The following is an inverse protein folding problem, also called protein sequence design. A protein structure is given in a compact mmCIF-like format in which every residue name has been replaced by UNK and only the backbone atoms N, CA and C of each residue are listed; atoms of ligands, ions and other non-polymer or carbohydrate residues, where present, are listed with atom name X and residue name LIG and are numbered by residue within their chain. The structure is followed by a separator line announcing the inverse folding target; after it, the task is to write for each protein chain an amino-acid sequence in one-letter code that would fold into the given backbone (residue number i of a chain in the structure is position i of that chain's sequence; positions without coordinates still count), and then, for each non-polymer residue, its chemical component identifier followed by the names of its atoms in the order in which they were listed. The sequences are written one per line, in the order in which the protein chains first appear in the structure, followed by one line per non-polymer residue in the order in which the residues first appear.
data_IF_733289939625
#
_entry.id   IF_733289939625
#
_cell.length_a   1.000
_cell.length_b   1.000
_cell.length_c   1.000
_cell.angle_alpha   90.00
_cell.angle_beta   90.00
_cell.angle_gamma   90.00
#
_symmetry.space_group_name_H-M   'P 1'
#
loop_
_entity.id
_entity.type
_entity.pdbx_description
1 polymer ?
#
# COMPACT_ATOMS: atom_id res chain seq x y z
N UNK A 1 -2.86 20.06 -17.59
CA UNK A 1 -4.47 19.53 -17.19
C UNK A 1 -4.76 18.31 -18.37
N UNK A 2 -4.89 17.77 -17.88
CA UNK A 2 -4.94 16.27 -18.94
C UNK A 2 -6.05 15.39 -18.41
N UNK A 3 -7.27 16.30 -17.78
CA UNK A 3 -8.26 16.16 -16.97
C UNK A 3 -9.29 14.55 -17.41
N UNK A 4 -8.76 14.76 -18.83
CA UNK A 4 -10.26 13.38 -19.75
C UNK A 4 -9.04 12.56 -19.75
N UNK A 5 -7.84 12.33 -19.66
CA UNK A 5 -6.74 10.95 -20.45
C UNK A 5 -6.01 9.98 -19.12
N UNK A 6 -6.95 10.02 -17.89
CA UNK A 6 -6.55 8.65 -17.26
C UNK A 6 -7.68 8.55 -16.45
N UNK A 7 -7.77 7.57 -16.09
CA UNK A 7 -8.68 6.86 -15.20
C UNK A 7 -8.10 6.50 -13.51
N UNK A 8 -6.94 6.58 -13.40
CA UNK A 8 -5.62 5.89 -12.68
C UNK A 8 -4.24 6.21 -12.13
N UNK A 9 -4.04 6.65 -11.36
CA UNK A 9 -2.60 6.93 -11.36
C UNK A 9 -2.15 5.36 -10.46
N UNK A 10 -0.65 5.02 -11.13
CA UNK A 10 -0.24 4.06 -10.90
C UNK A 10 1.13 4.26 -10.06
N UNK A 11 1.20 4.08 -8.91
CA UNK A 11 2.85 3.75 -8.55
C UNK A 11 3.50 2.71 -8.19
N UNK A 12 4.35 2.75 -8.45
CA UNK A 12 5.62 1.18 -8.26
C UNK A 12 6.63 1.69 -8.49
N UNK A 13 7.70 1.38 -6.94
CA UNK A 13 9.08 1.94 -6.44
C UNK A 13 9.79 1.01 -7.76
N UNK A 14 10.80 1.81 -7.94
CA UNK A 14 11.87 0.98 -9.12
C UNK A 14 12.27 -0.11 -8.54
N UNK A 15 12.03 -0.94 -7.45
CA UNK A 15 12.78 -1.93 -6.79
C UNK A 15 11.97 -3.01 -6.60
N UNK A 16 10.43 -2.55 -7.36
CA UNK A 16 9.20 -3.50 -6.59
C UNK A 16 9.10 -4.56 -8.09
N UNK A 17 9.06 -5.72 -8.05
CA UNK A 17 8.80 -6.46 -9.01
C UNK A 17 7.71 -7.37 -9.09
N UNK A 18 6.81 -7.46 -9.69
CA UNK A 18 5.47 -8.27 -9.59
C UNK A 18 5.38 -9.15 -10.86
N UNK A 19 4.20 -9.69 -10.73
CA UNK A 19 3.16 -10.27 -12.08
C UNK A 19 2.71 -9.38 -13.04
N UNK A 20 3.00 -9.05 -14.23
CA UNK A 20 2.03 -8.46 -14.69
C UNK A 20 0.72 -7.95 -14.93
N UNK A 21 0.05 -9.74 -14.33
CA UNK A 21 -1.41 -9.91 -14.48
C UNK A 21 -2.38 -8.97 -13.17
N UNK A 22 -0.69 -9.35 -12.07
CA UNK A 22 -1.29 -8.32 -10.56
C UNK A 22 -2.18 -6.81 -10.25
N UNK A 23 -1.75 -5.50 -11.88
CA UNK A 23 -2.06 -4.85 -11.78
C UNK A 23 -3.59 -4.70 -12.30
N UNK A 24 -3.70 -5.66 -13.40
CA UNK A 24 -5.16 -5.92 -14.01
C UNK A 24 -6.33 -6.58 -13.03
N UNK A 25 -5.69 -7.24 -12.07
CA UNK A 25 -6.54 -7.98 -10.85
C UNK A 25 -6.58 -6.74 -9.97
N UNK A 26 -5.81 -5.38 -9.59
CA UNK A 26 -6.32 -4.69 -8.93
C UNK A 26 -7.30 -3.76 -9.63
N UNK A 27 -7.18 -3.62 -10.83
CA UNK A 27 -8.67 -2.91 -11.80
C UNK A 27 -9.63 -3.67 -11.49
N UNK A 28 -9.58 -4.70 -11.39
CA UNK A 28 -10.66 -5.52 -11.41
C UNK A 28 -11.64 -5.79 -9.73
N UNK A 29 -10.63 -5.55 -9.25
CA UNK A 29 -11.30 -5.29 -7.72
C UNK A 29 -12.02 -3.81 -7.73
N UNK A 30 -11.77 -3.05 -8.58
CA UNK A 30 -12.76 -1.74 -8.26
C UNK A 30 -12.74 -1.41 -6.88
N UNK A 31 -11.81 -1.18 -6.59
CA UNK A 31 -11.58 -0.33 -5.21
C UNK A 31 -11.07 1.19 -5.55
N UNK A 32 -11.28 1.91 -4.94
CA UNK A 32 -10.54 3.88 -5.12
C UNK A 32 -9.41 3.65 -4.84
N UNK A 33 -8.98 3.05 -3.70
CA UNK A 33 -7.53 2.53 -3.48
C UNK A 33 -7.13 1.09 -3.32
N UNK A 34 -5.95 1.46 -4.09
CA UNK A 34 -5.93 -0.42 -4.27
C UNK A 34 -4.39 -0.41 -4.09
N UNK A 35 -3.45 -1.32 -2.91
CA UNK A 35 -1.90 -1.71 -3.28
C UNK A 35 -1.61 -3.18 -3.04
N UNK A 36 -0.44 -3.68 -3.66
CA UNK A 36 -0.23 -4.72 -3.26
C UNK A 36 0.88 -5.00 -2.21
N UNK A 37 0.61 -5.48 -1.43
CA UNK A 37 1.71 -5.08 0.16
C UNK A 37 2.95 -5.95 -0.70
N UNK A 38 4.09 -5.13 -0.40
CA UNK A 38 5.38 -5.96 -0.76
C UNK A 38 6.18 -6.39 0.90
N UNK A 39 7.12 -7.56 1.00
CA UNK A 39 8.07 -7.48 2.82
C UNK A 39 9.11 -6.24 2.16
N UNK A 40 9.16 -5.90 3.47
CA UNK A 40 10.20 -4.66 3.80
C UNK A 40 11.81 -5.10 3.79
N UNK A 41 12.75 -4.34 3.02
CA UNK A 41 13.65 -5.80 3.32
C UNK A 41 14.86 -5.79 4.37
N UNK A 42 13.64 -6.62 5.54
CA UNK A 42 14.27 -7.00 6.61
C UNK A 42 13.84 -8.23 7.04
N UNK A 43 14.70 -9.25 7.80
CA UNK A 43 14.09 -10.12 8.82
C UNK A 43 13.93 -10.28 9.83
N UNK A 44 12.94 -10.44 10.30
CA UNK A 44 11.96 -10.60 12.09
C UNK A 44 13.07 -12.10 12.60
N UNK A 45 13.94 -12.23 12.55
CA UNK A 45 14.53 -13.75 12.71
C UNK A 45 14.10 -14.61 14.02
N UNK A 46 13.67 -13.68 15.32
CA UNK A 46 12.50 -13.95 16.48
C UNK A 46 11.49 -14.52 15.55
N UNK A 47 10.76 -13.81 15.16
CA UNK A 47 9.80 -14.11 14.89
C UNK A 47 9.81 -15.49 13.90
N UNK A 48 10.96 -15.28 12.55
CA UNK A 48 11.27 -16.58 12.12
C UNK A 48 11.09 -18.01 13.11
N UNK A 49 11.96 -17.79 14.22
CA UNK A 49 12.37 -18.94 15.32
C UNK A 49 11.25 -19.54 15.79
N UNK A 50 9.84 -18.80 16.33
CA UNK A 50 8.97 -18.93 17.13
C UNK A 50 7.92 -19.33 16.08
N UNK A 51 7.95 -19.12 14.82
CA UNK A 51 7.12 -19.50 14.15
C UNK A 51 7.53 -21.26 13.94
N UNK A 52 8.35 -21.43 13.52
CA UNK A 52 9.33 -23.13 13.64
C UNK A 52 9.06 -23.76 14.79
N UNK A 53 9.38 -23.12 16.02
CA UNK A 53 9.47 -23.68 17.01
C UNK A 53 7.49 -23.94 17.25
N UNK A 54 6.82 -23.13 17.41
CA UNK A 54 5.47 -22.98 18.04
C UNK A 54 3.99 -23.41 16.62
N UNK A 55 4.53 -23.76 15.77
CA UNK A 55 3.37 -23.61 14.59
C UNK A 55 3.72 -24.94 13.67
N UNK A 56 2.75 -25.41 13.04
CA UNK A 56 3.07 -26.26 12.07
C UNK A 56 3.35 -25.68 10.65
N UNK A 57 3.42 -23.98 10.60
CA UNK A 57 2.79 -23.07 9.19
C UNK A 57 4.29 -23.26 8.28
N UNK A 58 5.42 -23.92 9.26
CA UNK A 58 6.63 -23.77 8.58
C UNK A 58 7.37 -25.42 8.08
N UNK A 59 7.20 -25.42 7.10
CA UNK A 59 7.32 -26.72 6.20
C UNK A 59 8.48 -26.90 4.96
N UNK A 60 8.47 -25.38 4.69
CA UNK A 60 9.72 -25.56 3.80
C UNK A 60 10.59 -24.39 4.12
N UNK A 61 12.14 -24.63 2.89
CA UNK A 61 12.43 -23.47 3.13
C UNK A 61 11.77 -21.89 3.10
N UNK A 62 11.03 -22.21 1.85
CA UNK A 62 9.98 -20.73 1.60
C UNK A 62 9.47 -20.49 2.66
N UNK A 63 8.52 -21.02 3.30
CA UNK A 63 7.73 -20.87 4.44
C UNK A 63 8.51 -20.19 5.66
N UNK A 64 9.44 -20.33 5.60
CA UNK A 64 10.71 -19.93 6.92
C UNK A 64 10.86 -18.64 6.50
N UNK A 65 11.08 -18.51 5.29
CA UNK A 65 12.01 -17.17 4.74
C UNK A 65 10.55 -15.98 5.21
N UNK A 66 9.21 -16.36 4.30
CA UNK A 66 8.48 -15.72 4.85
C UNK A 66 7.76 -15.92 5.94
N UNK A 67 8.08 -16.79 6.93
CA UNK A 67 7.40 -16.34 8.47
C UNK A 67 8.10 -15.18 8.88
N UNK A 68 9.19 -14.68 8.23
CA UNK A 68 10.22 -13.62 8.89
C UNK A 68 9.60 -12.41 8.29
N UNK A 69 9.10 -12.36 7.34
CA UNK A 69 8.98 -10.82 6.70
C UNK A 69 7.93 -10.04 7.46
N UNK A 70 8.38 -8.69 7.42
CA UNK A 70 7.53 -7.66 7.75
C UNK A 70 6.64 -7.28 6.17
N UNK A 71 5.44 -6.41 6.54
CA UNK A 71 4.93 -5.56 5.47
C UNK A 71 4.59 -4.17 5.96
N UNK A 72 5.02 -3.14 5.20
CA UNK A 72 4.64 -1.90 5.66
C UNK A 72 3.05 -1.94 5.43
N UNK A 73 2.24 -1.72 6.43
CA UNK A 73 0.59 -2.32 6.54
C UNK A 73 0.14 -1.93 7.61
N UNK A 74 -0.69 -1.27 7.68
CA UNK A 74 -1.01 -0.69 9.14
C UNK A 74 -3.23 -1.34 8.70
N UNK A 75 -3.25 -2.64 10.07
CA UNK A 75 -4.20 -3.08 9.76
C UNK A 75 -5.09 -2.94 10.81
N UNK A 76 -6.69 -2.41 10.42
CA UNK A 76 -7.49 -2.34 11.43
C UNK A 76 -7.37 -2.98 12.60
N UNK A 77 -8.44 -2.73 13.58
CA UNK A 77 -8.69 -3.77 14.73
C UNK A 77 -9.49 -4.79 14.71
N UNK A 78 -10.27 -4.41 13.66
CA UNK A 78 -11.68 -5.39 13.50
C UNK A 78 -11.08 -6.62 12.76
N UNK A 79 -12.68 -7.64 12.80
CA UNK A 79 -12.16 -8.59 12.12
C UNK A 79 -11.59 -8.28 10.27
N UNK A 80 -10.23 -9.37 10.53
CA UNK A 80 -10.03 -9.13 8.58
C UNK A 80 -10.71 -10.07 7.98
N UNK A 81 -11.53 -9.90 6.96
CA UNK A 81 -11.78 -10.06 6.08
C UNK A 81 -11.19 -10.11 4.69
N UNK A 82 -10.84 -11.48 3.80
CA UNK A 82 -9.97 -11.28 2.70
C UNK A 82 -11.56 -11.92 1.54
N UNK A 83 -11.72 -11.03 0.54
CA UNK A 83 -12.72 -11.36 -0.11
C UNK A 83 -12.30 -11.44 -1.14
N UNK A 84 -12.30 -12.28 -2.10
CA UNK A 84 -11.67 -12.52 -3.91
C UNK A 84 -10.64 -12.26 -3.62
N UNK A 85 -8.97 -12.14 -2.89
CA UNK A 85 -8.27 -11.69 -2.72
C UNK A 85 -7.89 -10.28 -2.22
N UNK A 86 -8.71 -9.44 -1.35
CA UNK A 86 -9.15 -7.91 -1.28
C UNK A 86 -9.14 -7.86 0.11
N UNK A 87 -8.33 -6.93 0.90
CA UNK A 87 -9.09 -6.91 2.36
C UNK A 87 -8.75 -5.56 2.14
N UNK A 88 -9.68 -5.17 3.52
CA UNK A 88 -9.48 -3.80 3.87
C UNK A 88 -8.37 -3.49 4.84
N UNK A 89 -7.65 -1.88 4.78
CA UNK A 89 -6.52 -2.31 5.37
C UNK A 89 -7.02 -0.26 6.00
N UNK A 90 -6.34 -0.31 7.34
CA UNK A 90 -6.25 1.45 7.64
C UNK A 90 -5.29 2.43 6.67
N UNK A 91 -4.25 1.83 6.36
CA UNK A 91 -2.58 2.02 5.30
C UNK A 91 -2.07 1.20 4.78
N UNK A 92 -1.76 1.53 3.60
CA UNK A 92 -0.69 0.50 2.55
C UNK A 92 0.58 1.40 2.58
N UNK A 93 1.38 1.18 1.56
CA UNK A 93 2.97 1.46 1.22
C UNK A 93 2.47 2.06 -0.23
N UNK A 94 2.99 2.72 -1.27
CA UNK A 94 3.17 3.42 -2.34
C UNK A 94 4.20 2.63 -3.46
N UNK A 95 4.72 1.89 -2.95
CA UNK A 95 5.58 1.39 -3.91
C UNK A 95 4.84 0.15 -5.18
N UNK A 96 3.63 -0.61 -4.80
CA UNK A 96 2.83 -0.64 -5.16
C UNK A 96 1.12 -0.37 -5.54
N UNK A 97 0.94 0.79 -5.95
CA UNK A 97 -0.41 1.29 -5.11
C UNK A 97 -1.38 1.75 -6.50
N UNK A 98 -2.58 1.54 -7.07
CA UNK A 98 -3.39 1.54 -8.17
C UNK A 98 -4.68 2.84 -7.23
N UNK A 99 -4.82 4.34 -7.75
CA UNK A 99 -5.61 5.16 -7.15
C UNK A 99 -6.51 5.72 -8.33
N UNK A 100 -7.42 5.79 -7.76
CA UNK A 100 -8.32 5.98 -8.79
C UNK A 100 -8.81 7.52 -9.11
N UNK A 101 -8.88 7.76 -10.03
CA UNK A 101 -8.73 9.40 -10.25
C UNK A 101 -9.77 10.11 -9.51
N UNK A 102 -10.51 10.06 -8.81
CA UNK A 102 -11.73 10.81 -7.90
C UNK A 102 -11.06 10.63 -6.84
N UNK A 103 -10.13 9.43 -6.25
CA UNK A 103 -9.57 10.23 -5.07
C UNK A 103 -8.66 11.59 -4.92
N UNK A 104 -8.36 11.65 -6.15
CA UNK A 104 -7.48 12.62 -6.36
C UNK A 104 -8.44 13.95 -6.54
N UNK A 105 -9.15 14.23 -7.19
CA UNK A 105 -10.38 15.18 -7.16
C UNK A 105 -10.49 15.39 -5.90
N UNK A 106 -11.14 14.66 -5.63
CA UNK A 106 -12.33 14.87 -3.68
C UNK A 106 -10.77 15.47 -2.52
N UNK A 107 -9.80 14.88 -2.79
CA UNK A 107 -8.56 15.18 -1.56
C UNK A 107 -8.08 16.73 -1.89
N UNK A 108 -7.69 16.66 -3.58
CA UNK A 108 -7.57 18.56 -3.76
C UNK A 108 -8.59 19.39 -3.68
N UNK A 109 -10.14 18.69 -3.44
CA UNK A 109 -11.47 19.84 -3.31
C UNK A 109 -11.56 19.51 -1.57
N UNK A 110 -11.11 18.77 -0.62
CA UNK A 110 -10.76 18.63 0.49
C UNK A 110 -9.98 19.31 1.27
N UNK A 111 -8.69 19.42 0.54
CA UNK A 111 -7.88 19.91 1.16
C UNK A 111 -6.91 20.83 0.42
N UNK A 112 -7.90 22.41 0.01
CA UNK A 112 -7.20 23.32 -1.05
C UNK A 112 -5.79 23.88 0.17
N UNK A 113 -5.43 23.67 1.15
CA UNK A 113 -4.13 24.53 1.62
C UNK A 113 -3.06 23.53 1.36
N UNK A 114 -3.50 22.22 0.51
CA UNK A 114 -2.09 21.50 0.47
C UNK A 114 -2.00 21.57 -1.25
N UNK A 115 -2.62 23.05 -1.81
CA UNK A 115 -1.81 23.80 -3.00
C UNK A 115 -0.47 24.36 -2.88
N UNK A 116 0.46 23.88 -3.94
CA UNK A 116 1.67 24.57 -3.86
C UNK A 116 2.02 25.39 -5.11
N UNK A 117 2.93 26.25 -4.59
CA UNK A 117 3.47 26.99 -5.56
C UNK A 117 5.12 26.36 -5.91
N UNK A 118 5.44 26.34 -6.88
CA UNK A 118 6.65 25.70 -7.61
C UNK A 118 7.28 26.27 -8.48
N UNK A 119 7.81 27.48 -8.45
CA UNK A 119 8.70 28.07 -9.60
C UNK A 119 9.72 27.52 -10.00
N UNK A 120 9.39 27.14 -11.54
CA UNK A 120 10.10 26.67 -12.59
C UNK A 120 10.21 27.67 -14.00
N UNK A 121 11.58 27.45 -14.10
CA UNK A 121 12.24 28.73 -15.17
C UNK A 121 12.74 27.46 -16.08
N UNK A 122 12.04 27.91 -16.98
CA UNK A 122 11.93 27.33 -18.48
C UNK A 122 12.69 28.73 -19.50
N UNK A 123 14.00 28.30 -20.00
CA UNK A 123 14.31 29.70 -21.08
C UNK A 123 14.58 30.60 -20.44
N UNK A 124 14.77 31.07 -19.04
CA UNK A 124 14.88 32.41 -18.24
C UNK A 124 13.52 32.73 -17.96
N UNK A 125 12.19 32.04 -18.40
CA UNK A 125 11.36 32.51 -17.82
C UNK A 125 10.19 32.10 -17.06
N UNK A 126 10.04 32.45 -15.63
CA UNK A 126 9.08 31.83 -14.59
C UNK A 126 7.77 31.19 -15.01
N UNK A 127 7.56 29.77 -15.31
CA UNK A 127 6.59 29.57 -15.54
C UNK A 127 5.62 29.05 -14.10
N UNK A 128 4.60 29.62 -13.88
CA UNK A 128 3.51 29.07 -13.04
C UNK A 128 2.95 27.89 -13.02
N UNK A 129 3.10 26.52 -12.16
CA UNK A 129 2.34 25.67 -12.73
C UNK A 129 0.98 25.72 -11.64
N UNK A 130 -0.10 26.43 -12.16
CA UNK A 130 -1.30 25.95 -11.25
C UNK A 130 -1.69 24.71 -11.60
N UNK A 131 -2.24 23.65 -10.33
CA UNK A 131 -2.94 22.82 -9.56
C UNK A 131 -1.45 22.10 -9.37
N UNK A 132 -0.34 22.28 -8.61
CA UNK A 132 0.27 21.47 -7.93
C UNK A 132 -0.16 20.94 -6.45
N UNK A 133 -0.58 20.18 -6.36
CA UNK A 133 -0.72 19.89 -4.34
C UNK A 133 -0.15 18.95 -3.96
N UNK A 134 0.34 19.51 -2.83
CA UNK A 134 1.12 17.80 -1.80
C UNK A 134 0.39 16.95 -1.65
N UNK A 135 -0.38 16.23 -2.10
CA UNK A 135 -1.04 15.05 -1.40
C UNK A 135 -0.32 14.03 -0.70
N UNK A 136 0.63 14.15 -0.63
CA UNK A 136 1.97 13.04 -0.30
C UNK A 136 2.88 13.51 0.82
N UNK A 137 1.98 14.67 1.53
CA UNK A 137 3.04 15.54 2.61
C UNK A 137 2.81 14.55 3.97
N UNK A 138 4.14 14.58 4.69
CA UNK A 138 3.76 13.80 5.77
C UNK A 138 3.23 14.28 6.90
N UNK A 139 2.56 13.82 7.53
CA UNK A 139 1.66 14.37 8.39
C UNK A 139 1.90 14.51 9.91
N UNK A 140 2.24 15.25 10.71
CA UNK A 140 2.16 15.36 11.82
C UNK A 140 0.57 15.39 12.80
N UNK A 141 -0.04 14.91 13.85
CA UNK A 141 -1.08 15.00 14.56
C UNK A 141 -0.11 15.79 15.95
N UNK A 142 -0.14 17.04 16.65
CA UNK A 142 0.12 17.62 17.21
C UNK A 142 -0.64 17.13 18.83
N UNK A 143 -1.76 16.58 18.92
CA UNK A 143 -2.22 16.54 19.72
C UNK A 143 -1.96 15.04 20.40
N UNK A 144 -1.81 14.08 19.63
CA UNK A 144 -1.53 12.49 19.88
C UNK A 144 0.22 12.19 19.63
N UNK A 145 0.98 13.35 18.66
CA UNK A 145 2.22 13.32 18.41
C UNK A 145 2.54 12.15 17.59
N UNK A 146 1.21 11.65 17.26
CA UNK A 146 1.46 10.98 15.71
C UNK A 146 2.45 11.49 14.53
N UNK A 147 3.09 10.70 13.82
CA UNK A 147 3.95 11.19 12.36
C UNK A 147 3.59 10.11 11.89
N UNK A 148 3.09 10.53 10.29
CA UNK A 148 2.57 9.47 9.12
C UNK A 148 4.02 10.10 7.89
N UNK A 149 4.72 8.92 7.32
CA UNK A 149 5.45 9.10 5.93
C UNK A 149 4.32 9.62 4.92
N UNK A 150 4.83 9.72 4.10
CA UNK A 150 4.17 10.54 3.04
C UNK A 150 3.05 8.89 2.57
N UNK A 151 3.00 8.20 2.42
CA UNK A 151 2.29 6.91 1.79
C UNK A 151 1.07 7.06 2.89
N UNK A 152 1.46 6.47 4.44
CA UNK A 152 0.56 7.03 5.35
C UNK A 152 -0.26 8.26 5.39
N UNK A 153 0.60 9.22 5.38
CA UNK A 153 0.01 10.18 5.49
C UNK A 153 -1.58 10.67 4.43
N UNK A 154 -0.90 10.42 2.99
CA UNK A 154 -1.46 10.31 2.16
C UNK A 154 -3.01 9.26 2.50
N UNK A 155 -3.24 8.02 3.01
CA UNK A 155 -3.73 7.12 3.39
C UNK A 155 -4.82 8.03 4.41
N UNK A 156 -4.30 8.42 5.36
CA UNK A 156 -5.27 9.23 6.68
C UNK A 156 -5.62 9.96 5.93
N UNK A 157 -4.95 10.67 5.09
CA UNK A 157 -6.20 12.19 4.51
C UNK A 157 -7.54 11.81 4.04
N UNK A 158 -6.98 10.42 2.92
CA UNK A 158 -8.51 9.75 2.30
C UNK A 158 -9.36 9.07 3.37
N UNK A 159 -8.93 8.49 4.36
CA UNK A 159 -9.31 7.89 5.75
C UNK A 159 -10.56 9.09 5.89
N UNK A 160 -9.85 9.96 6.72
CA UNK A 160 -10.21 11.00 7.18
C UNK A 160 -11.91 11.42 6.60
N UNK A 161 -11.47 11.61 5.01
CA UNK A 161 -12.96 11.98 4.35
C UNK A 161 -13.87 10.97 4.16
N UNK A 162 -13.69 9.51 4.75
CA UNK A 162 -14.63 8.86 5.07
C UNK A 162 -14.03 7.46 3.68
N UNK A 163 -12.99 7.57 2.90
CA UNK A 163 -12.89 6.67 2.14
C UNK A 163 -12.41 5.56 2.74
N UNK A 164 -11.99 4.28 1.90
CA UNK A 164 -11.71 3.34 2.22
C UNK A 164 -10.04 2.44 1.45
N UNK A 165 -9.13 2.11 2.11
CA UNK A 165 -8.11 1.89 1.50
C UNK A 165 -8.41 0.24 1.76
N UNK A 166 -7.43 -0.51 0.37
CA UNK A 166 -7.45 -1.52 0.69
C UNK A 166 -6.18 -2.37 -0.04
N UNK A 167 -5.96 -4.07 0.31
CA UNK A 167 -4.82 -4.30 -0.56
C UNK A 167 -5.40 -5.55 -0.83
N UNK A 168 -4.61 -5.91 -2.71
CA UNK A 168 -4.49 -7.46 -3.23
C UNK A 168 -3.48 -8.62 -2.28
N UNK A 169 -3.73 -9.32 -1.73
CA UNK A 169 -3.23 -10.12 -1.17
C UNK A 169 -2.54 -11.78 -1.62
N UNK A 170 -3.02 -12.18 -3.03
CA UNK A 170 -2.86 -13.47 -2.86
C UNK A 170 -1.57 -13.40 -4.21
N UNK A 171 -1.02 -12.26 -4.65
CA UNK A 171 0.15 -12.51 -5.25
C UNK A 171 1.44 -12.37 -5.30
N UNK A 172 2.73 -13.08 -5.13
CA UNK A 172 3.71 -12.58 -5.06
C UNK A 172 4.61 -11.54 -5.40
N UNK A 173 4.95 -10.70 -4.52
CA UNK A 173 5.65 -9.38 -4.88
C UNK A 173 7.04 -9.24 -3.99
N UNK A 174 8.22 -8.86 -4.89
CA UNK A 174 9.55 -9.04 -4.89
C UNK A 174 10.00 -7.57 -4.34
N UNK A 175 10.81 -7.42 -3.41
CA UNK A 175 11.30 -5.61 -2.72
C UNK A 175 12.54 -6.84 -3.27
N UNK A 176 13.46 -5.70 -3.99
CA UNK A 176 15.04 -6.04 -4.54
C UNK A 176 15.74 -5.17 -4.01
N UNK A 177 16.77 -5.81 -3.50
CA UNK A 177 17.81 -4.82 -2.40
C UNK A 177 19.20 -6.07 -2.83
N UNK A 178 20.15 -6.09 -1.77
CA UNK A 178 21.45 -7.26 -1.55
C UNK A 178 20.82 -8.28 -1.51
N UNK A 179 19.55 -8.55 -1.38
CA UNK A 179 18.70 -9.74 -1.34
C UNK A 179 17.18 -9.31 -2.12
N UNK A 180 17.00 -10.48 -2.48
CA UNK A 180 15.31 -10.62 -2.87
C UNK A 180 14.60 -11.22 -1.87
N UNK A 181 13.71 -10.10 -1.32
CA UNK A 181 12.53 -10.14 -0.26
C UNK A 181 11.38 -10.67 -0.94
N UNK A 182 10.59 -11.75 -1.49
CA UNK A 182 9.77 -12.19 -2.27
C UNK A 182 8.75 -13.01 -1.06
N UNK A 183 7.61 -12.54 -1.00
CA UNK A 183 6.26 -12.95 -0.64
C UNK A 183 5.10 -12.45 -0.88
N UNK A 184 4.17 -13.32 0.30
CA UNK A 184 2.66 -12.98 -0.42
C UNK A 184 2.30 -12.94 0.83
N UNK A 185 1.42 -11.78 0.64
CA UNK A 185 0.83 -10.88 1.99
C UNK A 185 -0.17 -11.98 2.85
N UNK A 186 -1.31 -12.78 1.65
CA UNK A 186 -1.51 -13.89 2.14
C UNK A 186 -1.56 -14.84 3.22
N UNK A 187 0.40 -14.89 3.30
CA UNK A 187 0.27 -16.32 4.04
C UNK A 187 1.15 -15.87 5.50
N UNK A 188 1.70 -14.46 5.14
CA UNK A 188 1.33 -13.87 7.09
C UNK A 188 0.26 -13.55 7.30
N UNK A 189 -1.41 -13.83 6.85
CA UNK A 189 -2.13 -13.88 6.98
C UNK A 189 -2.48 -14.57 7.92
N UNK A 190 -2.59 -15.65 7.02
CA UNK A 190 -2.79 -17.28 7.31
C UNK A 190 -2.90 -17.80 9.08
N UNK A 191 -1.59 -16.88 9.30
CA UNK A 191 -0.94 -17.27 11.08
C UNK A 191 -1.64 -16.15 11.43
N UNK A 192 -2.49 -15.35 11.76
CA UNK A 192 -3.81 -14.50 12.70
C UNK A 192 -4.88 -14.96 13.00
N UNK A 193 -5.02 -15.67 13.84
CA UNK A 193 -6.52 -16.05 14.49
C UNK A 193 -7.88 -15.22 14.31
N UNK A 194 -7.85 -14.28 13.70
CA UNK A 194 -9.01 -13.29 13.63
C UNK A 194 -9.22 -12.98 11.81
N UNK A 195 -8.47 -13.56 11.06
CA UNK A 195 -8.57 -13.59 9.12
C UNK A 195 -9.49 -14.63 8.79
N UNK A 196 -10.97 -14.79 8.41
CA UNK A 196 -11.63 -15.21 7.39
C UNK A 196 -11.64 -14.33 6.09
N UNK A 197 -11.32 -15.96 5.66
CA UNK A 197 -11.01 -15.92 4.43
C UNK A 197 -12.34 -16.75 3.31
N UNK A 198 -12.78 -16.15 2.31
CA UNK A 198 -13.94 -16.74 1.52
C UNK A 198 -12.82 -18.10 0.87
N UNK A 199 -13.44 -19.23 1.27
CA UNK A 199 -13.38 -20.57 1.23
C UNK A 199 -13.58 -21.08 -0.36
N UNK A 200 -13.66 -20.01 -1.36
CA UNK A 200 -13.42 -19.68 -2.69
C UNK A 200 -12.33 -19.92 -3.23
N UNK A 201 -11.31 -19.24 -2.64
CA UNK A 201 -10.01 -18.87 -3.31
C UNK A 201 -8.96 -20.37 -3.18
N UNK A 202 -9.46 -21.50 -2.58
CA UNK A 202 -8.90 -22.50 -2.51
C UNK A 202 -8.58 -23.09 -3.81
#
# INVERSE_FOLDING_TARGET
NHKDNYDYLLFIDSDISFQSNTIFKMIDADKDIIACPYPMKLFETKKMWNNIKETDMVKSEEDMLSSGYMYPIKIGENKLIVDKGVMEVTHAPTGCMLIKRNVIDKLIAKHPELQIYQPTVINGKEIKKENLYNLFDTLHDPETKRYFGEDFGFCQRWTDIGGKVYVYVMDHISHIGDHEYCGRFYDMLTGLKRVDVDKKIK
#
